data_IF_635329727427
#
_entry.id   IF_635329727427
#
_cell.length_a   1.000
_cell.length_b   1.000
_cell.length_c   1.000
_cell.angle_alpha   90.00
_cell.angle_beta   90.00
_cell.angle_gamma   90.00
#
_symmetry.space_group_name_H-M   'P 1'
#
loop_
_entity.id
_entity.type
_entity.pdbx_description
1 polymer ?
#
# COMPACT_ATOMS: atom_id res chain seq x y z
N UNK A 1 -13.78 -34.63 21.00
CA UNK A 1 -13.14 -35.13 19.95
C UNK A 1 -14.48 -35.54 18.52
N UNK A 2 -15.29 -36.54 19.27
CA UNK A 2 -16.04 -36.46 17.95
C UNK A 2 -16.97 -35.83 17.80
N UNK A 3 -17.19 -34.65 19.18
CA UNK A 3 -18.67 -33.69 18.51
C UNK A 3 -17.68 -32.41 17.91
N UNK A 4 -16.20 -32.23 17.54
CA UNK A 4 -15.44 -31.79 17.09
C UNK A 4 -15.35 -31.73 15.91
N UNK A 5 -15.39 -33.01 15.64
CA UNK A 5 -15.25 -33.74 14.10
C UNK A 5 -16.50 -33.47 13.38
N UNK A 6 -17.89 -33.59 13.90
CA UNK A 6 -19.00 -33.19 13.53
C UNK A 6 -19.43 -31.97 13.04
N UNK A 7 -18.86 -31.36 14.15
CA UNK A 7 -18.76 -29.48 14.10
C UNK A 7 -18.15 -29.25 12.86
N UNK A 8 -16.32 -29.84 12.62
CA UNK A 8 -16.07 -29.63 11.69
C UNK A 8 -16.71 -29.79 10.24
N UNK A 9 -17.05 -31.23 10.51
CA UNK A 9 -17.75 -31.37 9.18
C UNK A 9 -18.55 -30.91 8.65
N UNK A 10 -20.02 -30.66 9.60
CA UNK A 10 -20.63 -29.24 9.17
C UNK A 10 -20.79 -28.19 9.04
N UNK A 11 -19.35 -27.35 9.54
CA UNK A 11 -19.01 -26.17 8.53
C UNK A 11 -18.32 -26.34 7.48
N UNK A 12 -17.70 -27.59 7.21
CA UNK A 12 -17.16 -28.29 5.93
C UNK A 12 -18.28 -28.42 4.84
N UNK A 13 -19.52 -28.26 5.09
CA UNK A 13 -20.90 -28.86 4.17
C UNK A 13 -21.54 -27.17 4.20
N UNK A 14 -21.28 -26.76 5.24
CA UNK A 14 -21.66 -24.64 4.91
C UNK A 14 -20.55 -24.17 3.46
N UNK A 15 -19.44 -24.43 4.05
CA UNK A 15 -18.45 -23.64 3.07
C UNK A 15 -18.68 -24.04 1.57
N UNK A 16 -19.11 -25.59 1.30
CA UNK A 16 -19.42 -25.89 0.16
C UNK A 16 -20.58 -25.64 -0.75
N UNK A 17 -21.60 -25.37 0.03
CA UNK A 17 -22.98 -25.47 0.16
C UNK A 17 -22.77 -23.46 -0.39
N UNK A 18 -22.08 -22.81 0.32
CA UNK A 18 -22.08 -21.42 0.15
C UNK A 18 -20.93 -21.24 -1.51
N UNK A 19 -19.69 -22.09 -1.79
CA UNK A 19 -19.00 -22.20 -3.00
C UNK A 19 -20.14 -22.12 -4.14
N UNK A 20 -20.91 -23.72 -3.70
CA UNK A 20 -21.72 -23.50 -4.97
C UNK A 20 -22.62 -22.74 -5.42
N UNK A 21 -23.42 -22.05 -4.53
CA UNK A 21 -24.23 -20.42 -4.54
C UNK A 21 -23.39 -19.87 -5.00
N UNK A 22 -21.63 -19.35 -4.79
CA UNK A 22 -20.97 -18.29 -5.17
C UNK A 22 -20.82 -18.06 -6.70
N UNK A 23 -20.52 -20.18 -6.90
CA UNK A 23 -20.52 -20.47 -8.35
C UNK A 23 -21.35 -19.85 -9.27
N UNK A 24 -22.93 -20.53 -8.53
CA UNK A 24 -23.84 -20.08 -9.49
C UNK A 24 -24.15 -18.73 -9.88
N UNK A 25 -24.04 -17.84 -9.07
CA UNK A 25 -23.86 -16.62 -9.26
C UNK A 25 -23.08 -16.06 -9.72
N UNK A 26 -21.90 -16.31 -9.77
CA UNK A 26 -20.83 -15.81 -10.90
C UNK A 26 -21.34 -16.27 -12.45
N UNK A 27 -21.56 -17.51 -12.66
CA UNK A 27 -22.03 -18.02 -13.89
C UNK A 27 -23.03 -17.34 -13.91
N UNK A 28 -24.49 -16.76 -13.45
CA UNK A 28 -25.26 -16.59 -14.03
C UNK A 28 -25.26 -14.86 -14.37
N UNK A 29 -24.43 -14.12 -13.57
CA UNK A 29 -23.42 -12.91 -13.68
C UNK A 29 -22.34 -12.64 -14.67
N UNK A 30 -22.23 -13.84 -15.00
CA UNK A 30 -20.64 -13.80 -16.20
C UNK A 30 -19.77 -13.40 -15.53
N UNK A 31 -19.17 -13.41 -14.32
CA UNK A 31 -17.97 -12.63 -13.83
C UNK A 31 -16.97 -13.80 -13.95
N UNK A 32 -16.16 -12.76 -14.86
CA UNK A 32 -15.01 -13.74 -15.35
C UNK A 32 -13.60 -13.63 -13.43
N UNK A 33 -13.71 -14.99 -13.34
CA UNK A 33 -12.35 -15.17 -12.24
C UNK A 33 -11.17 -15.35 -13.14
N UNK A 34 -10.30 -15.05 -12.12
CA UNK A 34 -8.78 -15.22 -12.28
C UNK A 34 -8.38 -16.56 -11.68
N UNK A 35 -7.75 -17.32 -12.77
CA UNK A 35 -7.12 -18.71 -12.71
C UNK A 35 -6.08 -18.72 -12.09
N UNK A 36 -5.37 -20.01 -11.24
CA UNK A 36 -4.19 -19.49 -10.85
C UNK A 36 -2.82 -19.78 -11.73
N UNK A 37 -3.38 -20.32 -13.20
CA UNK A 37 -2.24 -19.92 -13.96
C UNK A 37 -2.48 -18.73 -15.02
N UNK A 38 -3.68 -17.74 -15.22
CA UNK A 38 -3.83 -17.05 -15.90
C UNK A 38 -4.32 -15.91 -15.75
N UNK A 39 -3.77 -14.96 -15.01
CA UNK A 39 -4.68 -13.76 -14.47
C UNK A 39 -4.74 -12.85 -15.65
N UNK A 40 -6.12 -12.59 -15.41
CA UNK A 40 -6.79 -11.55 -16.32
C UNK A 40 -5.89 -10.44 -17.23
N UNK A 41 -6.46 -10.48 -18.47
CA UNK A 41 -5.96 -9.66 -19.39
C UNK A 41 -6.00 -8.26 -18.92
N UNK A 42 -7.26 -7.89 -18.29
CA UNK A 42 -7.58 -6.64 -17.53
C UNK A 42 -5.97 -6.06 -16.59
N UNK A 43 -5.92 -6.96 -15.74
CA UNK A 43 -5.06 -6.83 -14.78
C UNK A 43 -3.66 -7.17 -15.45
N UNK A 44 -3.16 -8.08 -16.47
CA UNK A 44 -1.93 -7.70 -16.90
C UNK A 44 -1.58 -6.45 -17.68
N UNK A 45 -2.44 -6.01 -18.50
CA UNK A 45 -3.10 -4.48 -19.63
C UNK A 45 -2.58 -3.43 -18.15
N UNK A 46 -2.98 -3.81 -16.87
CA UNK A 46 -2.90 -2.48 -16.16
C UNK A 46 -1.14 -2.75 -15.47
N UNK A 47 -0.57 -3.43 -15.34
CA UNK A 47 0.65 -4.24 -14.92
C UNK A 47 1.54 -3.51 -15.53
N UNK A 48 1.10 -3.29 -16.91
CA UNK A 48 2.33 -2.52 -18.06
C UNK A 48 2.19 -1.33 -18.07
N UNK A 49 1.16 -0.56 -17.61
CA UNK A 49 1.03 0.66 -17.09
C UNK A 49 1.19 1.54 -15.51
N UNK A 50 1.91 0.48 -15.08
CA UNK A 50 2.23 0.78 -13.74
C UNK A 50 3.73 1.50 -13.66
N UNK A 51 3.38 2.80 -13.03
CA UNK A 51 5.30 3.57 -13.45
C UNK A 51 6.07 3.33 -11.80
N UNK A 52 5.54 2.81 -10.81
CA UNK A 52 6.20 2.85 -9.45
C UNK A 52 5.19 1.87 -9.00
N UNK A 53 6.41 1.34 -8.41
CA UNK A 53 6.01 0.16 -7.23
C UNK A 53 5.95 1.28 -5.75
N UNK A 54 4.70 1.38 -5.23
CA UNK A 54 4.86 2.15 -3.92
C UNK A 54 4.87 1.10 -2.80
N UNK A 55 5.24 1.60 -1.27
CA UNK A 55 4.86 0.50 -0.33
C UNK A 55 3.62 -0.26 -0.33
N UNK A 56 2.89 0.07 -0.41
CA UNK A 56 1.43 -1.08 -0.34
C UNK A 56 1.47 -2.58 -1.25
N UNK A 57 2.55 -2.21 -2.77
CA UNK A 57 2.54 -3.30 -3.38
C UNK A 57 1.72 -2.89 -5.14
N UNK A 58 0.66 -2.67 -4.35
CA UNK A 58 -0.79 -2.27 -5.86
C UNK A 58 -0.20 -1.47 -7.25
N UNK A 59 0.91 -0.70 -7.41
CA UNK A 59 1.47 0.22 -8.02
C UNK A 59 0.73 1.30 -8.40
N UNK A 60 1.60 2.16 -9.00
CA UNK A 60 1.02 3.68 -9.26
C UNK A 60 0.93 3.73 -10.11
N UNK A 61 -0.52 4.22 -10.69
CA UNK A 61 -0.49 4.54 -12.54
C UNK A 61 -0.97 5.93 -12.71
N UNK A 62 -0.63 6.86 -13.71
CA UNK A 62 -0.83 7.91 -13.49
C UNK A 62 -0.59 8.45 -15.24
N UNK A 63 -0.97 9.15 -15.90
CA UNK A 63 -1.18 9.83 -17.33
C UNK A 63 0.31 9.61 -17.46
N UNK A 64 0.71 9.07 -18.28
CA UNK A 64 2.38 8.98 -18.79
C UNK A 64 2.26 8.82 -20.29
N UNK A 65 2.67 10.10 -20.80
CA UNK A 65 2.70 9.91 -22.87
C UNK A 65 4.38 10.79 -22.90
N UNK A 66 4.84 10.13 -23.38
CA UNK A 66 6.05 11.13 -24.34
C UNK A 66 7.14 11.62 -22.93
N UNK A 67 7.10 10.43 -22.07
CA UNK A 67 8.38 11.01 -20.94
C UNK A 67 7.56 11.55 -19.83
N UNK A 68 6.54 12.47 -20.29
CA UNK A 68 5.84 12.98 -19.30
C UNK A 68 4.39 12.59 -18.34
N UNK A 69 4.24 12.98 -17.05
CA UNK A 69 3.77 12.46 -16.09
C UNK A 69 4.18 11.94 -14.84
N UNK A 70 5.35 11.32 -15.03
CA UNK A 70 6.44 10.40 -14.06
C UNK A 70 7.88 10.92 -13.69
N UNK A 71 8.45 11.16 -13.00
CA UNK A 71 9.55 10.89 -12.60
C UNK A 71 10.24 10.12 -11.23
N UNK A 72 11.23 9.39 -11.87
CA UNK A 72 11.51 8.60 -10.05
C UNK A 72 11.93 10.06 -8.73
N UNK A 73 11.75 9.96 -7.49
CA UNK A 73 12.01 10.45 -6.68
C UNK A 73 13.00 10.86 -6.24
N UNK A 74 14.14 9.30 -6.65
CA UNK A 74 15.90 9.27 -6.37
C UNK A 74 16.26 8.38 -5.20
N UNK A 75 14.65 7.83 -4.61
CA UNK A 75 15.03 6.80 -3.82
C UNK A 75 14.46 5.55 -4.04
N UNK A 76 14.96 4.37 -3.68
CA UNK A 76 13.93 3.25 -3.62
C UNK A 76 13.26 3.06 -2.73
N UNK A 77 12.17 2.08 -2.56
CA UNK A 77 10.82 1.59 -1.49
C UNK A 77 12.46 1.20 -0.26
N UNK A 78 13.09 0.57 0.00
CA UNK A 78 14.16 0.31 0.78
C UNK A 78 14.38 1.60 1.48
N UNK A 79 15.22 2.48 0.76
CA UNK A 79 15.58 3.38 1.07
C UNK A 79 14.79 4.20 1.99
N UNK A 80 13.75 4.60 1.41
CA UNK A 80 12.57 5.42 1.93
C UNK A 80 12.21 4.34 3.13
N UNK A 81 12.15 3.53 3.13
CA UNK A 81 12.12 2.43 4.61
C UNK A 81 13.19 2.97 5.88
N UNK A 82 14.06 2.53 5.29
CA UNK A 82 15.43 3.17 6.65
C UNK A 82 15.40 4.79 6.65
N UNK A 83 15.01 5.44 6.32
CA UNK A 83 15.18 6.79 6.13
C UNK A 83 14.34 7.54 7.12
N UNK A 84 12.73 6.94 6.88
CA UNK A 84 11.74 7.33 7.72
C UNK A 84 11.79 6.78 9.37
N UNK A 85 12.11 5.27 9.15
CA UNK A 85 12.87 4.62 10.28
C UNK A 85 13.78 5.29 11.38
N UNK A 86 14.74 5.69 10.37
CA UNK A 86 15.73 6.15 11.52
C UNK A 86 14.81 7.92 11.60
N UNK A 87 14.02 8.73 10.82
CA UNK A 87 13.38 9.98 11.52
C UNK A 87 12.68 9.50 12.32
N UNK A 88 12.09 8.69 11.91
CA UNK A 88 10.91 8.39 13.31
C UNK A 88 11.44 8.03 14.68
N UNK A 89 12.45 6.99 14.75
CA UNK A 89 12.83 6.54 15.93
C UNK A 89 14.47 8.26 16.79
N UNK A 90 14.40 8.89 15.75
CA UNK A 90 14.88 10.13 16.24
C UNK A 90 14.01 11.29 17.00
N UNK A 91 13.22 11.14 16.40
CA UNK A 91 11.83 11.46 16.58
C UNK A 91 11.06 11.57 17.99
N UNK A 92 11.17 9.72 18.45
CA UNK A 92 10.79 9.32 19.90
C UNK A 92 11.59 9.36 20.88
N UNK A 93 13.48 9.71 20.43
CA UNK A 93 13.75 10.10 21.62
C UNK A 93 14.14 11.16 21.55
N UNK A 94 13.19 12.39 21.16
CA UNK A 94 13.09 13.96 21.55
C UNK A 94 14.39 14.49 20.70
N UNK A 95 15.59 13.67 19.66
CA UNK A 95 16.57 14.48 19.05
C UNK A 95 15.90 15.19 17.99
N UNK A 96 17.01 16.08 17.59
CA UNK A 96 16.54 16.44 16.32
C UNK A 96 17.10 15.69 15.42
N UNK A 97 15.52 16.02 14.39
CA UNK A 97 15.28 15.03 13.38
C UNK A 97 16.43 15.32 11.89
N UNK A 98 17.42 14.53 11.01
CA UNK A 98 17.69 14.37 10.38
C UNK A 98 17.34 14.23 9.06
N UNK A 99 16.30 15.26 8.42
CA UNK A 99 15.24 15.41 7.73
C UNK A 99 16.26 15.83 6.39
N UNK A 100 17.28 15.80 6.02
CA UNK A 100 18.14 16.27 4.61
C UNK A 100 17.67 15.98 3.63
N UNK A 101 17.77 14.13 3.33
CA UNK A 101 17.58 13.69 2.81
C UNK A 101 16.09 14.15 1.86
N UNK A 102 15.29 14.05 3.09
CA UNK A 102 13.44 13.90 2.88
C UNK A 102 13.45 15.73 2.62
N UNK A 103 13.98 16.32 2.95
CA UNK A 103 14.13 18.12 2.32
C UNK A 103 14.08 17.97 0.92
N UNK A 104 15.44 17.61 0.16
CA UNK A 104 15.92 17.60 -1.29
C UNK A 104 14.98 16.81 -1.83
N UNK A 105 14.21 15.72 -1.36
CA UNK A 105 13.05 15.18 -1.98
C UNK A 105 11.91 16.28 -2.32
N UNK A 106 11.55 16.47 -1.21
CA UNK A 106 10.38 17.59 -0.78
C UNK A 106 10.82 18.54 -2.13
N UNK A 107 12.21 19.06 -1.88
CA UNK A 107 12.02 20.53 -2.98
C UNK A 107 12.23 20.21 -4.37
N UNK A 108 12.48 18.99 -4.88
CA UNK A 108 12.21 18.66 -6.26
C UNK A 108 10.77 18.37 -6.61
N UNK A 109 9.90 17.92 -5.67
CA UNK A 109 8.64 17.36 -5.71
C UNK A 109 7.94 18.67 -6.96
N UNK A 110 7.42 20.29 -5.99
CA UNK A 110 7.35 20.78 -7.06
C UNK A 110 7.66 21.35 -8.20
N UNK A 111 8.92 21.37 -8.33
CA UNK A 111 9.58 21.40 -9.71
C UNK A 111 8.97 20.22 -10.94
N UNK A 112 8.88 18.87 -10.19
CA UNK A 112 8.40 18.10 -11.20
C UNK A 112 6.84 18.49 -11.37
N UNK A 113 6.30 18.83 -10.67
CA UNK A 113 4.46 19.43 -10.31
C UNK A 113 4.39 20.28 -11.89
N UNK A 114 5.84 21.36 -11.97
CA UNK A 114 5.63 22.34 -13.02
C UNK A 114 6.13 21.70 -14.23
N UNK A 115 6.88 20.81 -14.22
CA UNK A 115 7.10 19.87 -15.32
C UNK A 115 6.17 19.13 -16.25
N UNK A 116 5.14 18.94 -15.13
CA UNK A 116 4.45 17.86 -15.71
C UNK A 116 4.03 16.62 -15.05
N UNK A 117 4.87 16.59 -14.11
CA UNK A 117 5.38 14.97 -13.49
C UNK A 117 5.01 14.85 -12.53
N UNK A 118 3.62 15.02 -11.83
CA UNK A 118 2.74 14.81 -10.33
C UNK A 118 2.77 13.32 -9.76
N UNK A 119 3.30 12.43 -10.86
CA UNK A 119 3.78 10.94 -10.39
C UNK A 119 4.99 11.11 -9.16
N UNK A 120 5.54 12.41 -9.41
CA UNK A 120 7.05 11.87 -8.34
C UNK A 120 6.04 12.35 -6.83
N UNK A 121 5.33 13.40 -6.70
CA UNK A 121 4.48 14.01 -5.58
C UNK A 121 3.81 12.60 -4.75
N UNK A 122 3.29 12.42 -5.92
CA UNK A 122 1.97 11.06 -5.68
C UNK A 122 2.63 10.16 -5.16
N UNK A 123 3.95 9.27 -5.69
CA UNK A 123 4.94 8.30 -4.94
C UNK A 123 5.07 8.08 -3.40
N UNK A 124 5.67 9.87 -3.42
CA UNK A 124 6.28 9.85 -2.09
C UNK A 124 5.30 10.24 -1.14
N UNK A 125 4.17 10.55 -1.52
CA UNK A 125 3.02 11.30 -0.60
C UNK A 125 2.27 9.96 -0.28
N UNK A 126 2.25 8.65 -0.94
CA UNK A 126 1.76 7.53 -0.57
C UNK A 126 2.45 6.92 0.58
N UNK A 127 3.86 6.95 -0.23
CA UNK A 127 5.05 6.74 1.15
C UNK A 127 5.34 7.34 2.43
N UNK A 128 4.83 8.44 2.38
CA UNK A 128 4.72 9.20 3.81
C UNK A 128 3.31 8.51 4.11
N UNK A 129 2.43 8.75 3.44
CA UNK A 129 0.86 8.49 4.35
C UNK A 129 1.04 7.02 4.43
N UNK A 130 1.58 5.65 3.88
CA UNK A 130 2.18 4.56 5.00
C UNK A 130 3.09 4.30 5.77
N UNK A 131 3.58 5.34 6.13
CA UNK A 131 4.86 5.03 6.90
C UNK A 131 4.40 5.57 8.49
N UNK A 132 4.62 6.41 9.18
CA UNK A 132 4.63 6.97 10.48
C UNK A 132 3.49 8.32 10.55
N UNK A 133 2.61 8.09 11.70
CA UNK A 133 1.92 9.36 11.80
C UNK A 133 2.61 10.67 11.59
N UNK A 134 4.25 11.12 12.27
CA UNK A 134 4.44 12.39 11.86
C UNK A 134 5.07 12.59 10.88
N UNK A 135 4.06 12.13 9.41
CA UNK A 135 4.43 12.26 7.98
C UNK A 135 3.08 12.76 7.59
N UNK A 136 1.90 12.67 7.99
CA UNK A 136 0.31 12.58 7.78
C UNK A 136 0.18 13.77 7.41
N UNK A 137 0.57 15.05 7.60
CA UNK A 137 0.52 16.34 6.98
C UNK A 137 1.28 16.53 5.90
N UNK A 138 2.22 16.12 5.55
CA UNK A 138 3.13 15.86 4.48
C UNK A 138 2.63 14.82 3.20
N UNK A 139 1.85 14.39 3.57
CA UNK A 139 1.32 13.01 2.71
C UNK A 139 -0.15 13.84 2.07
N UNK A 140 -0.74 14.71 3.40
CA UNK A 140 -1.98 14.91 2.80
C UNK A 140 -1.72 16.30 2.02
N UNK A 141 -0.58 17.27 1.77
CA UNK A 141 -0.39 17.72 1.23
C UNK A 141 0.11 17.33 -0.21
N UNK A 142 0.67 16.84 -0.52
CA UNK A 142 1.15 15.84 -1.39
C UNK A 142 0.06 15.30 -2.04
N UNK A 143 -0.42 14.33 -1.99
CA UNK A 143 -1.47 13.46 -1.99
C UNK A 143 -2.51 14.23 -3.11
N UNK A 144 -3.22 15.39 -2.26
CA UNK A 144 -4.24 16.26 -2.08
C UNK A 144 -3.91 16.91 -3.56
N UNK A 145 -2.41 17.30 -3.63
CA UNK A 145 -1.97 18.27 -4.98
C UNK A 145 -2.11 16.94 -6.03
N UNK A 146 -0.93 15.89 -5.94
CA UNK A 146 -1.01 14.77 -6.99
C UNK A 146 -2.38 14.54 -7.55
N UNK A 147 -3.48 14.08 -6.56
CA UNK A 147 -5.09 14.34 -6.84
C UNK A 147 -5.29 15.12 -7.66
N UNK A 148 -5.36 16.08 -7.61
CA UNK A 148 -5.86 17.55 -8.49
C UNK A 148 -5.25 17.59 -9.59
N UNK A 149 -3.84 17.50 -9.82
CA UNK A 149 -3.26 17.65 -11.17
C UNK A 149 -3.39 16.42 -12.19
N UNK A 150 -3.81 15.37 -11.09
CA UNK A 150 -3.92 14.20 -12.06
C UNK A 150 -6.13 13.72 -12.10
N UNK A 151 -6.76 14.89 -11.84
CA UNK A 151 -7.96 15.58 -11.88
C UNK A 151 -8.67 14.15 -11.60
N UNK A 152 -8.35 13.38 -10.08
CA UNK A 152 -8.74 12.68 -9.54
C UNK A 152 -9.32 13.15 -7.96
N UNK A 153 -10.08 14.33 -8.03
CA UNK A 153 -10.47 14.64 -6.91
C UNK A 153 -11.60 13.76 -5.15
N UNK A 154 -11.83 13.40 -5.95
CA UNK A 154 -12.71 12.37 -5.22
C UNK A 154 -11.75 11.31 -4.18
N UNK A 155 -10.59 11.11 -4.79
CA UNK A 155 -9.89 10.47 -3.82
C UNK A 155 -9.04 11.74 -2.66
N UNK A 156 -9.04 12.95 -2.92
CA UNK A 156 -8.72 13.86 -2.26
C UNK A 156 -9.83 14.48 -1.00
N UNK A 157 -11.33 14.37 -1.54
CA UNK A 157 -12.18 13.77 -0.14
C UNK A 157 -12.19 12.98 0.91
N UNK A 158 -11.95 11.86 0.04
CA UNK A 158 -11.58 10.29 0.85
C UNK A 158 -10.26 10.34 1.78
N UNK A 159 -8.85 11.11 1.15
CA UNK A 159 -8.29 11.61 1.81
C UNK A 159 -7.90 12.50 3.25
N UNK A 160 -9.12 13.77 2.92
CA UNK A 160 -9.43 14.47 3.94
C UNK A 160 -10.27 13.90 4.79
N UNK A 161 -11.12 13.22 4.99
CA UNK A 161 -11.79 11.98 5.68
C UNK A 161 -11.47 11.20 5.94
N UNK A 162 -10.21 10.68 5.56
CA UNK A 162 -9.41 9.42 6.67
C UNK A 162 -8.50 10.18 7.50
N UNK A 163 -7.98 11.27 6.95
CA UNK A 163 -7.03 11.74 7.69
C UNK A 163 -7.96 12.55 9.02
N UNK A 164 -8.96 12.76 9.27
CA UNK A 164 -9.58 13.48 10.63
C UNK A 164 -9.77 12.46 11.55
N UNK A 165 -9.84 11.13 11.16
CA UNK A 165 -10.25 10.10 11.92
C UNK A 165 -9.01 8.95 11.98
N UNK A 166 -7.58 9.03 11.48
CA UNK A 166 -6.82 8.38 11.17
C UNK A 166 -6.05 8.72 12.77
N UNK A 167 -5.77 7.57 13.32
CA UNK A 167 -5.09 7.40 14.99
C UNK A 167 -5.77 7.79 15.97
N UNK A 168 -7.36 8.76 15.80
CA UNK A 168 -8.83 8.33 16.71
C UNK A 168 -8.84 7.01 17.18
N UNK A 169 -9.60 6.03 16.37
CA UNK A 169 -9.66 4.15 16.46
C UNK A 169 -8.61 3.96 16.53
N UNK A 170 -8.20 3.65 18.04
CA UNK A 170 -6.77 2.26 17.57
C UNK A 170 -7.76 1.26 17.86
N UNK A 171 -8.38 0.85 17.13
CA UNK A 171 -8.12 -0.58 16.78
C UNK A 171 -7.50 -1.13 16.18
N UNK A 172 -6.21 -1.43 16.81
CA UNK A 172 -4.61 -1.82 16.24
C UNK A 172 -4.46 -1.79 14.27
N UNK A 173 -4.94 -0.92 13.72
CA UNK A 173 -4.16 -0.28 12.42
C UNK A 173 -2.70 -0.97 12.54
N UNK A 174 -2.19 -2.27 13.38
CA UNK A 174 -0.69 -2.39 13.02
C UNK A 174 0.06 -2.72 11.70
N UNK A 175 -0.15 -1.87 10.48
CA UNK A 175 -0.12 -2.23 9.05
C UNK A 175 1.46 -2.56 9.13
N UNK A 176 2.33 -2.35 10.27
CA UNK A 176 3.76 -2.74 10.37
C UNK A 176 4.19 -4.03 10.60
N UNK A 177 2.99 -4.37 11.40
CA UNK A 177 3.64 -6.27 12.46
C UNK A 177 3.65 -7.39 11.66
N UNK A 178 3.23 -7.49 10.30
CA UNK A 178 3.24 -8.67 9.55
C UNK A 178 4.16 -8.81 8.46
N UNK A 179 5.34 -9.09 9.62
CA UNK A 179 6.96 -10.20 9.31
C UNK A 179 6.67 -10.74 10.61
N UNK A 180 5.93 -11.46 10.91
CA UNK A 180 6.53 -12.50 11.83
C UNK A 180 7.89 -12.93 11.08
N UNK A 181 8.77 -12.99 11.93
CA UNK A 181 9.53 -13.74 11.08
C UNK A 181 9.70 -14.41 11.37
N UNK A 182 9.57 -16.09 9.98
CA UNK A 182 9.40 -17.30 11.00
C UNK A 182 10.70 -17.52 11.50
N UNK A 183 10.62 -18.12 12.85
CA UNK A 183 11.30 -18.73 14.32
C UNK A 183 11.29 -19.90 13.61
N UNK A 184 12.77 -20.64 12.63
CA UNK A 184 13.29 -21.65 12.53
C UNK A 184 12.75 -22.54 13.76
N UNK A 185 12.10 -23.72 13.53
CA UNK A 185 11.79 -24.96 14.75
C UNK A 185 13.14 -24.75 14.50
N UNK A 186 13.95 -25.13 16.20
CA UNK A 186 14.68 -25.73 16.44
C UNK A 186 14.62 -27.34 16.31
N UNK A 187 15.37 -27.99 15.25
CA UNK A 187 15.53 -29.09 15.19
C UNK A 187 16.23 -29.99 16.75
N UNK A 188 15.97 -31.72 16.79
CA UNK A 188 16.31 -32.32 17.97
C UNK A 188 17.98 -31.96 18.03
N UNK A 189 18.46 -32.02 16.87
CA UNK A 189 19.80 -31.72 16.50
C UNK A 189 20.17 -30.38 16.94
N UNK A 190 19.97 -29.35 17.12
CA UNK A 190 20.19 -28.16 18.24
C UNK A 190 20.70 -28.10 19.44
N UNK A 191 19.71 -29.15 20.04
CA UNK A 191 20.15 -29.88 21.50
C UNK A 191 21.32 -30.89 22.04
N UNK A 192 21.42 -31.45 21.10
CA UNK A 192 23.03 -32.63 21.16
C UNK A 192 24.13 -31.73 20.86
#
# INVERSE_FOLDING_TARGET
FVLDLLQLATDNIKQQKLHESLLTFIASHHIRLDDAKNKLQSFKQRERKIVARTFHGLGLVVPFKNEIGYREPGYTVQEFKRIFKRMHGEKLKGKKVKAEEMQFVMGNIPLADDEGDPGMGYEVGIAFFYSYPMFQEKAKRLLSNAYRLTNRHGFEAVLKAHCKVRGKDMREYDQLKMVKSKKRKKTLHDYM
#
